data_IF_318591978290
#
_entry.id   IF_318591978290
#
_cell.length_a   1.000
_cell.length_b   1.000
_cell.length_c   1.000
_cell.angle_alpha   90.00
_cell.angle_beta   90.00
_cell.angle_gamma   90.00
#
_symmetry.space_group_name_H-M   'P 1'
#
loop_
_entity.id
_entity.type
_entity.pdbx_description
1 polymer ?
#
# COMPACT_ATOMS: atom_id res chain seq x y z
N UNK A 1 11.85 -17.40 15.52
CA UNK A 1 11.37 -17.99 14.19
C UNK A 1 10.11 -16.89 13.56
N UNK A 2 9.84 -16.88 12.49
CA UNK A 2 8.32 -16.60 12.05
C UNK A 2 7.27 -17.05 12.85
N UNK A 3 7.29 -18.52 12.75
CA UNK A 3 6.30 -18.80 13.63
C UNK A 3 6.12 -18.86 14.78
N UNK A 4 7.16 -18.32 15.97
CA UNK A 4 7.20 -17.29 17.33
C UNK A 4 6.31 -16.49 16.82
N UNK A 5 6.83 -16.03 16.06
CA UNK A 5 6.41 -14.31 16.08
C UNK A 5 4.82 -14.32 15.45
N UNK A 6 4.37 -14.87 14.79
CA UNK A 6 2.77 -15.34 14.35
C UNK A 6 1.99 -15.87 15.64
N UNK A 7 2.67 -16.72 16.59
CA UNK A 7 2.29 -17.31 17.54
C UNK A 7 1.84 -16.04 18.58
N UNK A 8 2.83 -15.15 19.10
CA UNK A 8 3.00 -14.39 20.13
C UNK A 8 2.05 -13.12 19.35
N UNK A 9 1.70 -12.84 18.74
CA UNK A 9 0.88 -11.49 17.65
C UNK A 9 -0.36 -12.38 17.87
N UNK A 10 -0.51 -12.96 17.87
CA UNK A 10 -1.85 -14.22 17.78
C UNK A 10 -2.27 -13.65 19.06
N UNK A 11 -1.43 -14.31 20.18
CA UNK A 11 -1.77 -14.13 21.90
C UNK A 11 -1.71 -12.51 22.33
N UNK A 12 -1.42 -11.44 21.20
CA UNK A 12 -1.80 -10.23 21.88
C UNK A 12 -3.45 -10.07 21.64
N UNK A 13 -3.70 -10.39 20.67
CA UNK A 13 -5.32 -10.51 19.68
C UNK A 13 -6.33 -11.22 20.22
N UNK A 14 -5.96 -12.44 20.74
CA UNK A 14 -6.93 -13.46 21.57
C UNK A 14 -6.64 -14.30 22.61
N UNK A 15 -7.22 -14.17 23.36
CA UNK A 15 -7.21 -15.58 25.07
C UNK A 15 -6.97 -17.09 24.49
N UNK A 16 -6.98 -17.01 23.28
CA UNK A 16 -6.71 -18.52 22.73
C UNK A 16 -5.44 -19.01 23.02
N UNK A 17 -5.51 -20.22 23.87
CA UNK A 17 -4.26 -21.11 24.07
C UNK A 17 -3.27 -21.82 23.12
N UNK A 18 -4.28 -22.07 22.27
CA UNK A 18 -4.19 -23.04 20.74
C UNK A 18 -3.72 -22.23 19.70
N UNK A 19 -2.14 -22.88 19.57
CA UNK A 19 -1.46 -22.46 18.36
C UNK A 19 -2.18 -22.26 17.34
N UNK A 20 -3.01 -23.03 16.51
CA UNK A 20 -3.62 -22.93 15.18
C UNK A 20 -4.81 -21.71 15.34
N UNK A 21 -5.46 -21.55 16.65
CA UNK A 21 -6.32 -20.94 16.47
C UNK A 21 -5.68 -18.86 16.55
N UNK A 22 -4.52 -19.16 17.38
CA UNK A 22 -3.37 -18.11 17.64
C UNK A 22 -2.70 -17.31 15.97
N UNK A 23 -2.39 -18.56 15.11
CA UNK A 23 -2.22 -17.86 13.88
C UNK A 23 -3.29 -17.65 13.06
N UNK A 24 -4.82 -18.12 13.08
CA UNK A 24 -5.73 -17.23 12.45
C UNK A 24 -6.32 -15.95 12.69
N UNK A 25 -5.95 -15.57 14.35
CA UNK A 25 -6.26 -14.14 14.67
C UNK A 25 -5.15 -13.98 14.25
N UNK A 26 -3.32 -14.11 14.04
CA UNK A 26 -2.81 -12.73 13.82
C UNK A 26 -2.97 -12.80 12.50
N UNK A 27 -3.08 -13.68 11.84
CA UNK A 27 -3.70 -13.07 10.24
C UNK A 27 -4.50 -12.46 9.58
N UNK A 28 -5.84 -12.47 10.95
CA UNK A 28 -7.14 -11.66 10.36
C UNK A 28 -6.39 -10.20 11.20
N UNK A 29 -5.61 -10.30 11.87
CA UNK A 29 -5.40 -8.70 12.41
C UNK A 29 -4.78 -8.24 11.81
N UNK A 30 -3.39 -8.93 11.15
CA UNK A 30 -2.43 -8.52 9.72
C UNK A 30 -3.65 -7.64 8.90
N UNK A 31 -4.55 -8.52 8.47
CA UNK A 31 -5.66 -8.45 7.06
C UNK A 31 -6.20 -7.05 7.31
N UNK A 32 -6.24 -6.90 8.25
CA UNK A 32 -7.48 -5.22 9.49
C UNK A 32 -6.65 -4.49 9.14
N UNK A 33 -5.08 -4.58 9.63
CA UNK A 33 -4.30 -3.18 10.16
C UNK A 33 -4.08 -3.05 8.57
N UNK A 34 -3.70 -4.28 7.54
CA UNK A 34 -3.26 -3.56 6.43
C UNK A 34 -4.44 -3.10 5.57
N UNK A 35 -5.76 -3.61 5.42
CA UNK A 35 -6.85 -2.28 4.92
C UNK A 35 -7.16 -0.92 5.43
N UNK A 36 -6.43 -0.42 6.55
CA UNK A 36 -6.68 0.58 7.17
C UNK A 36 -5.63 1.13 6.53
N UNK A 37 -4.33 0.94 6.40
CA UNK A 37 -3.45 1.57 5.80
C UNK A 37 -3.33 1.79 4.14
N UNK A 38 -4.24 0.84 3.69
CA UNK A 38 -5.03 0.80 2.27
C UNK A 38 -5.71 1.79 2.35
N UNK A 39 -7.02 2.17 2.86
CA UNK A 39 -7.80 2.65 2.90
C UNK A 39 -7.73 4.03 3.60
N UNK A 40 -6.43 4.55 4.22
CA UNK A 40 -6.39 5.68 4.31
C UNK A 40 -5.31 6.22 3.40
N UNK A 41 -4.34 5.53 2.92
CA UNK A 41 -3.63 5.97 1.38
C UNK A 41 -5.10 6.46 -0.01
N UNK A 42 -5.79 6.13 0.13
CA UNK A 42 -7.18 5.63 -0.77
C UNK A 42 -7.71 7.24 -0.32
N UNK A 43 -8.29 7.32 1.19
CA UNK A 43 -9.28 8.15 1.51
C UNK A 43 -8.63 9.00 2.03
N UNK A 44 -7.63 9.31 2.40
CA UNK A 44 -7.12 9.77 3.32
C UNK A 44 -6.73 9.97 4.76
N UNK A 45 -6.09 10.54 5.62
CA UNK A 45 -6.21 10.30 7.14
C UNK A 45 -5.35 11.92 7.78
N UNK A 46 -6.37 11.96 9.16
CA UNK A 46 -6.25 13.47 9.53
C UNK A 46 -6.56 15.00 8.57
N UNK A 47 -5.75 15.36 8.27
CA UNK A 47 -6.16 16.84 7.21
C UNK A 47 -5.36 16.44 6.14
N UNK A 48 -4.86 15.20 5.35
CA UNK A 48 -4.37 15.01 4.47
C UNK A 48 -5.17 13.94 3.23
N UNK A 49 -5.35 15.16 2.15
CA UNK A 49 -6.20 14.78 0.81
C UNK A 49 -5.93 12.67 0.41
N UNK A 50 -6.29 12.09 0.63
CA UNK A 50 -6.04 10.61 -0.12
C UNK A 50 -5.26 10.90 -1.51
N UNK A 51 -4.88 9.44 -2.24
CA UNK A 51 -4.61 9.36 -3.66
C UNK A 51 -6.15 9.61 -4.62
N UNK A 52 -7.11 9.11 -3.85
CA UNK A 52 -8.67 9.66 -4.71
C UNK A 52 -8.47 11.01 -5.03
N UNK A 53 -8.32 12.26 -4.18
CA UNK A 53 -8.09 13.17 -4.32
C UNK A 53 -7.62 14.14 -5.19
N UNK A 54 -6.06 13.68 -5.21
CA UNK A 54 -5.27 14.15 -6.25
C UNK A 54 -5.42 13.72 -7.54
N UNK A 55 -6.06 15.12 -8.31
CA UNK A 55 -6.46 15.13 -9.54
C UNK A 55 -5.70 14.07 -10.86
N UNK A 56 -3.93 14.33 -10.69
CA UNK A 56 -3.23 13.53 -11.27
C UNK A 56 -3.21 12.35 -10.95
N UNK A 57 -3.37 11.57 -10.23
CA UNK A 57 -3.00 10.52 -9.05
C UNK A 57 -3.78 9.32 -9.83
N UNK A 58 -3.62 8.48 -10.29
CA UNK A 58 -4.45 7.50 -11.12
C UNK A 58 -4.25 5.68 -9.95
N UNK A 59 -5.07 5.49 -9.60
CA UNK A 59 -4.97 4.18 -8.79
C UNK A 59 -5.31 3.01 -9.57
N UNK A 60 -4.53 2.02 -10.13
CA UNK A 60 -4.93 0.75 -10.95
C UNK A 60 -5.76 0.02 -9.90
N UNK A 61 -6.64 -0.59 -9.86
CA UNK A 61 -7.62 -1.60 -9.47
C UNK A 61 -8.90 -0.45 -8.50
N UNK A 62 -8.67 0.50 -9.59
CA UNK A 62 -9.90 1.77 -8.37
C UNK A 62 -9.74 2.19 -7.13
N UNK A 63 -10.78 3.37 -6.38
CA UNK A 63 -10.55 3.18 -5.44
C UNK A 63 -11.72 2.42 -4.36
N UNK A 64 -12.44 1.91 -4.93
CA UNK A 64 -13.15 0.44 -4.38
C UNK A 64 -12.96 -0.63 -4.63
N UNK A 65 -12.20 -1.22 -3.94
CA UNK A 65 -11.85 -2.54 -4.38
C UNK A 65 -11.82 -3.52 -3.29
N UNK A 66 -13.22 -4.55 -2.81
CA UNK A 66 -13.20 -4.87 -1.53
C UNK A 66 -12.13 -6.54 -2.05
N UNK A 67 -11.62 -6.71 -2.85
CA UNK A 67 -10.39 -7.59 -2.94
C UNK A 67 -9.06 -7.10 -2.47
N UNK A 68 -8.99 -5.74 -2.49
CA UNK A 68 -7.52 -5.14 -2.11
C UNK A 68 -7.11 -6.00 -0.98
N UNK A 69 -5.83 -6.43 -1.18
CA UNK A 69 -4.78 -6.50 0.10
C UNK A 69 -3.78 -5.42 0.28
N UNK A 70 -2.76 -5.34 1.09
CA UNK A 70 -1.92 -4.33 1.93
C UNK A 70 -1.17 -3.49 0.38
N UNK A 71 -1.37 -3.15 -0.21
CA UNK A 71 -0.96 -2.33 -1.23
C UNK A 71 -1.89 -1.88 -2.21
N UNK A 72 -0.88 -0.53 -2.86
CA UNK A 72 -2.03 0.67 -3.83
C UNK A 72 -0.91 0.70 -4.73
N UNK A 73 -1.40 0.28 -6.24
CA UNK A 73 -0.63 0.88 -7.36
C UNK A 73 -1.00 2.00 -7.95
N UNK A 74 -0.08 3.27 -8.06
CA UNK A 74 -0.58 4.48 -8.58
C UNK A 74 0.07 4.69 -10.22
N UNK A 75 0.11 5.90 -10.87
CA UNK A 75 0.65 6.17 -11.86
C UNK A 75 0.17 7.65 -12.08
N UNK A 76 1.04 8.74 -11.85
CA UNK A 76 0.89 10.01 -12.12
C UNK A 76 0.62 10.83 -13.44
N UNK A 77 -0.50 11.05 -14.10
CA UNK A 77 -0.36 11.76 -15.50
C UNK A 77 0.48 12.59 -15.75
N UNK A 78 1.02 12.54 -16.46
CA UNK A 78 2.76 13.02 -17.43
C UNK A 78 3.70 13.26 -16.94
N UNK A 79 4.08 11.84 -16.04
CA UNK A 79 5.01 11.40 -15.03
C UNK A 79 5.32 10.48 -14.92
N UNK A 80 6.69 9.86 -15.84
CA UNK A 80 7.30 8.61 -15.49
C UNK A 80 7.02 8.03 -14.12
N UNK A 81 6.52 6.76 -14.34
CA UNK A 81 6.35 6.29 -12.69
C UNK A 81 8.22 5.91 -12.14
N UNK A 82 8.73 5.70 -12.72
CA UNK A 82 10.29 5.49 -11.79
C UNK A 82 10.69 7.07 -11.57
N UNK A 83 10.64 8.14 -12.10
CA UNK A 83 10.59 9.84 -11.54
C UNK A 83 9.63 9.43 -10.06
N UNK A 84 8.59 9.36 -10.11
CA UNK A 84 7.91 9.05 -9.06
C UNK A 84 8.37 8.17 -8.00
N UNK A 85 8.40 7.23 -8.49
CA UNK A 85 9.45 6.23 -7.14
C UNK A 85 11.10 6.69 -6.78
N UNK A 86 11.64 7.47 -7.61
CA UNK A 86 13.17 7.98 -7.16
C UNK A 86 12.73 9.36 -6.32
N UNK A 87 11.93 10.59 -6.14
CA UNK A 87 11.29 11.50 -5.48
C UNK A 87 10.74 11.51 -4.46
N UNK A 88 9.70 9.99 -4.25
CA UNK A 88 9.62 9.04 -3.07
C UNK A 88 10.79 8.86 -1.82
N UNK A 89 11.70 8.47 -2.66
CA UNK A 89 13.21 7.67 -2.49
C UNK A 89 14.10 8.69 -1.75
N UNK A 90 13.91 9.96 -2.36
CA UNK A 90 15.16 11.39 -2.13
C UNK A 90 14.06 11.50 -0.72
N UNK A 91 12.99 11.71 -0.40
CA UNK A 91 11.86 11.72 1.08
C UNK A 91 12.06 10.67 1.78
N UNK A 92 12.78 9.66 1.53
CA UNK A 92 13.08 8.44 2.33
C UNK A 92 12.32 7.47 2.57
N UNK A 93 11.04 7.64 1.34
CA UNK A 93 9.85 6.67 1.55
C UNK A 93 10.03 5.61 0.04
N UNK A 94 10.00 4.55 0.67
CA UNK A 94 10.40 3.15 -0.09
C UNK A 94 9.47 2.53 -0.69
N UNK A 95 9.53 3.20 -2.27
CA UNK A 95 8.54 1.94 -3.32
C UNK A 95 9.17 1.73 -4.22
N UNK A 96 7.96 0.47 -5.03
CA UNK A 96 8.84 0.12 -6.01
C UNK A 96 7.90 0.05 -7.79
N UNK A 97 9.01 0.35 -7.95
CA UNK A 97 8.57 0.65 -9.77
C UNK A 97 8.11 -1.32 -10.05
N UNK A 98 6.96 -1.08 -11.11
CA UNK A 98 6.64 -2.01 -11.38
C UNK A 98 6.07 -1.33 -13.01
N UNK A 99 7.47 -2.50 -13.53
CA UNK A 99 7.50 -2.54 -14.92
C UNK A 99 6.54 -3.19 -16.12
N UNK A 100 5.71 -2.38 -17.01
CA UNK A 100 5.26 -3.60 -17.91
C UNK A 100 6.62 -4.63 -18.60
N UNK A 101 6.90 -5.77 -17.79
CA UNK A 101 7.58 -6.95 -18.05
C UNK A 101 6.98 -7.81 -18.04
N UNK A 102 7.48 -9.45 -18.45
CA UNK A 102 7.15 -10.40 -18.04
C UNK A 102 6.15 -10.99 -16.71
N UNK A 103 6.32 -9.77 -15.69
CA UNK A 103 5.60 -10.09 -14.62
C UNK A 103 4.20 -9.36 -14.18
N UNK A 104 4.53 -8.54 -15.18
CA UNK A 104 3.19 -7.15 -14.94
C UNK A 104 3.01 -6.60 -16.20
N UNK A 105 3.23 -6.96 -16.93
CA UNK A 105 3.40 -6.22 -18.78
C UNK A 105 1.34 -6.70 -19.37
N UNK A 106 1.21 -8.42 -18.41
CA UNK A 106 -0.42 -8.57 -19.07
C UNK A 106 -1.56 -7.86 -18.43
N UNK A 107 -1.15 -6.97 -17.25
CA UNK A 107 -1.69 -5.74 -16.44
C UNK A 107 -1.60 -4.43 -16.77
N UNK A 108 -0.51 -3.95 -17.29
CA UNK A 108 0.40 -2.96 -17.58
C UNK A 108 -0.11 -2.71 -19.17
N UNK A 109 -0.02 -3.60 -20.00
CA UNK A 109 0.06 -2.98 -21.25
C UNK A 109 -1.84 -3.05 -21.87
N UNK A 110 -2.15 -3.60 -21.43
CA UNK A 110 -3.61 -3.17 -21.78
C UNK A 110 -4.29 -1.96 -21.34
N UNK A 111 -3.33 -1.44 -20.21
CA UNK A 111 -3.81 0.04 -19.66
C UNK A 111 -3.74 0.88 -20.47
N UNK A 112 -2.35 0.63 -21.13
CA UNK A 112 -1.65 1.76 -22.37
C UNK A 112 -0.29 1.96 -21.31
N UNK A 113 0.21 1.83 -20.01
CA UNK A 113 1.28 1.88 -19.06
C UNK A 113 2.54 1.33 -19.13
N UNK A 114 3.82 1.84 -19.06
CA UNK A 114 4.98 1.26 -19.22
C UNK A 114 5.68 1.06 -17.61
N UNK A 115 4.74 1.49 -16.74
CA UNK A 115 5.05 1.03 -15.46
C UNK A 115 4.26 1.95 -14.72
N UNK A 116 4.05 1.31 -13.12
CA UNK A 116 3.42 1.96 -11.93
C UNK A 116 4.40 2.03 -10.92
N UNK A 117 4.10 2.54 -9.83
CA UNK A 117 4.56 2.56 -8.52
C UNK A 117 3.47 2.17 -7.51
N UNK A 118 4.67 0.83 -6.86
CA UNK A 118 3.47 -0.08 -6.24
C UNK A 118 4.00 0.46 -4.79
N UNK A 119 2.94 0.79 -3.65
CA UNK A 119 3.40 1.23 -2.68
C UNK A 119 2.65 -0.12 -1.45
N UNK A 120 3.26 -1.22 -0.75
CA UNK A 120 3.53 -2.16 -0.47
C UNK A 120 3.29 -2.05 0.89
N UNK A 121 2.12 -2.46 1.78
CA UNK A 121 1.92 -2.30 3.32
C UNK A 121 2.69 -3.53 3.77
N UNK A 122 2.69 -3.68 5.07
CA UNK A 122 2.92 -4.83 5.91
C UNK A 122 2.45 -4.39 7.08
N UNK A 123 2.09 -5.33 7.94
CA UNK A 123 1.44 -5.06 9.76
C UNK A 123 2.54 -3.99 10.58
N UNK A 124 4.00 -3.87 10.01
CA UNK A 124 4.30 -3.14 11.04
C UNK A 124 4.73 -1.95 10.58
N UNK A 125 4.16 -1.65 9.78
CA UNK A 125 3.66 0.21 8.60
C UNK A 125 2.46 0.41 9.57
N UNK A 126 2.70 1.97 9.90
CA UNK A 126 1.72 2.96 10.44
C UNK A 126 0.94 3.84 9.55
N UNK A 127 -0.14 4.66 10.19
CA UNK A 127 -0.57 5.77 9.57
C UNK A 127 -0.28 6.88 9.46
N UNK A 128 1.25 6.67 10.45
CA UNK A 128 1.88 7.91 10.26
C UNK A 128 2.70 7.91 8.85
N UNK A 129 3.65 6.89 8.33
CA UNK A 129 4.35 6.55 7.23
C UNK A 129 3.23 6.91 6.06
N UNK A 130 1.71 6.56 6.32
CA UNK A 130 0.69 6.69 5.13
C UNK A 130 0.52 8.17 5.14
N UNK A 131 0.67 8.87 6.40
CA UNK A 131 0.35 10.55 6.18
C UNK A 131 2.15 10.83 5.21
N UNK A 132 2.33 10.92 6.11
CA UNK A 132 4.41 10.79 5.37
C UNK A 132 4.29 10.62 3.58
N UNK A 133 3.68 9.75 3.27
CA UNK A 133 3.53 9.28 1.86
C UNK A 133 2.34 10.39 1.49
N UNK A 134 1.41 10.78 1.43
CA UNK A 134 0.37 11.67 1.03
C UNK A 134 0.89 12.88 0.97
N UNK A 135 1.52 13.49 1.90
CA UNK A 135 2.12 15.04 1.99
C UNK A 135 3.51 14.81 0.97
N UNK A 136 3.93 14.30 0.36
CA UNK A 136 5.20 13.65 -0.67
C UNK A 136 4.12 13.83 -1.88
N UNK A 137 3.44 12.72 -2.01
CA UNK A 137 2.74 12.56 -3.03
C UNK A 137 1.61 13.72 -3.68
N UNK A 138 1.10 14.42 -2.46
CA UNK A 138 0.40 15.40 -2.62
C UNK A 138 1.39 16.90 -3.52
N UNK A 139 2.79 16.67 -3.11
CA UNK A 139 3.83 17.86 -3.84
C UNK A 139 4.15 17.31 -5.03
N UNK A 140 4.14 16.39 -5.29
CA UNK A 140 4.31 15.81 -7.12
C UNK A 140 3.19 15.93 -7.83
N UNK A 141 1.70 15.85 -7.09
CA UNK A 141 0.71 15.62 -7.89
C UNK A 141 0.59 17.21 -8.26
N UNK A 142 0.49 18.25 -7.69
CA UNK A 142 0.09 19.79 -7.84
C UNK A 142 1.18 20.16 -8.94
#
# INVERSE_FOLDING_TARGET
>A
DVTDYLEWLGGQVSDSTDRRTRFKAAGAAIHAHEKSLTDAMIHGTGNLPGLASMPRVQIIGGTDNPAREGLVSIYVDGMASADVVTMLNEEGIRTHLRKADHYSGNILDPLGLDGCVRVSMCHYNSIHEVAQFLAVMKSIAD
#
